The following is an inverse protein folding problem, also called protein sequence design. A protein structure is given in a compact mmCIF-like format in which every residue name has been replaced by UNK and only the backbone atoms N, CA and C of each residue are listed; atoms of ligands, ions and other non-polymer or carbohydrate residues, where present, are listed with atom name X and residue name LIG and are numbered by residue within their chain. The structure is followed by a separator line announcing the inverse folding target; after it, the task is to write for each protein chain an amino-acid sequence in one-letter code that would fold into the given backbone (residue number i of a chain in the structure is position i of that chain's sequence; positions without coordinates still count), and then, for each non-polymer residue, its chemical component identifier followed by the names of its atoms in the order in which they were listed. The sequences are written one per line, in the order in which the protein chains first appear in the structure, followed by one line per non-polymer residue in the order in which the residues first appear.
data_IF_575537812221
#
_entry.id   IF_575537812221
#
_cell.length_a   1.000
_cell.length_b   1.000
_cell.length_c   1.000
_cell.angle_alpha   90.00
_cell.angle_beta   90.00
_cell.angle_gamma   90.00
#
_symmetry.space_group_name_H-M   'P 1'
#
loop_
_entity.id
_entity.type
_entity.pdbx_description
1 polymer ?
#
# COMPACT_ATOMS: atom_id res chain seq x y z
N UNK A 1 -2.38 -2.15 3.25
CA UNK A 1 -3.83 -2.47 3.41
C UNK A 1 -3.46 -4.26 2.88
N UNK A 2 -3.95 -5.22 3.71
CA UNK A 2 -4.08 -6.46 3.16
C UNK A 2 -5.63 -6.28 1.85
N UNK A 3 -5.72 -6.83 0.87
CA UNK A 3 -6.29 -6.86 0.37
C UNK A 3 -6.63 -8.05 -0.05
N UNK A 4 -7.61 -8.95 0.66
CA UNK A 4 -8.35 -10.61 0.15
C UNK A 4 -8.86 -10.56 -1.08
N UNK A 5 -8.43 -11.24 -1.78
CA UNK A 5 -8.86 -11.62 -2.92
C UNK A 5 -10.15 -12.55 -2.70
N UNK A 6 -11.47 -11.78 -2.27
CA UNK A 6 -12.56 -12.01 -1.98
C UNK A 6 -13.23 -11.28 -2.74
N UNK A 7 -14.14 -11.61 -3.59
CA UNK A 7 -15.50 -11.05 -4.51
C UNK A 7 -16.35 -10.00 -3.43
N UNK A 8 -16.10 -9.84 -2.52
CA UNK A 8 -17.06 -9.55 -1.60
C UNK A 8 -17.11 -7.88 -1.83
N UNK A 9 -17.70 -7.14 -2.02
CA UNK A 9 -17.93 -5.30 -2.02
C UNK A 9 -17.75 -4.67 -0.67
N UNK A 10 -17.11 -5.03 0.28
CA UNK A 10 -17.57 -3.98 1.67
C UNK A 10 -16.29 -3.12 1.68
N UNK A 11 -15.84 -2.67 1.01
CA UNK A 11 -14.82 -1.45 1.71
C UNK A 11 -15.43 -0.87 2.78
N UNK A 12 -15.43 -1.00 3.99
CA UNK A 12 -15.53 0.39 4.98
C UNK A 12 -14.51 -0.04 6.01
N UNK A 13 -13.76 0.89 6.45
CA UNK A 13 -12.94 0.76 7.03
C UNK A 13 -13.59 1.50 8.32
N UNK A 14 -13.25 0.22 9.52
CA UNK A 14 -13.58 0.58 11.05
C UNK A 14 -12.55 -0.12 11.64
N UNK A 15 -11.97 -0.01 13.41
CA UNK A 15 -11.60 1.18 14.10
C UNK A 15 -10.28 0.78 14.30
N UNK A 16 -9.35 -0.02 12.85
CA UNK A 16 -7.64 -0.20 13.42
C UNK A 16 -7.23 0.90 12.69
N UNK A 17 -7.61 1.92 12.21
CA UNK A 17 -6.87 3.02 11.29
C UNK A 17 -5.47 2.93 11.83
N UNK A 18 -5.03 3.45 12.80
CA UNK A 18 -3.36 3.45 13.20
C UNK A 18 -2.81 2.44 12.99
N UNK A 19 -2.99 0.86 13.09
CA UNK A 19 -2.40 -0.60 13.30
C UNK A 19 -2.33 -0.98 11.71
N UNK A 20 -3.03 -0.26 10.71
CA UNK A 20 -3.40 -0.62 9.45
C UNK A 20 -2.37 0.52 8.59
N UNK A 21 -1.97 1.57 9.05
CA UNK A 21 -1.21 2.76 8.87
C UNK A 21 0.29 2.29 9.34
N UNK A 22 0.66 1.50 10.69
CA UNK A 22 1.30 1.26 10.75
C UNK A 22 2.58 -0.05 10.43
N UNK A 23 1.28 -0.66 10.00
CA UNK A 23 1.33 -2.29 8.98
C UNK A 23 2.60 -1.97 8.11
N UNK A 24 2.07 -0.55 7.10
CA UNK A 24 3.02 -0.77 5.93
C UNK A 24 4.37 -0.08 6.47
N UNK A 25 5.03 0.19 7.86
CA UNK A 25 5.95 0.31 8.07
C UNK A 25 6.75 -0.44 8.96
N UNK A 26 5.86 -1.11 9.44
CA UNK A 26 6.50 -2.46 10.60
C UNK A 26 6.74 -3.50 9.93
N UNK A 27 8.21 -4.35 9.29
CA UNK A 27 8.62 -5.61 8.93
C UNK A 27 7.71 -6.91 9.80
N UNK A 28 7.74 -6.73 11.52
CA UNK A 28 7.49 -7.99 11.89
C UNK A 28 6.14 -7.38 12.28
N UNK A 29 5.37 -6.52 12.34
CA UNK A 29 3.83 -6.80 12.58
C UNK A 29 3.10 -7.16 11.11
N UNK A 30 3.62 -6.88 9.84
CA UNK A 30 3.32 -7.12 8.70
C UNK A 30 3.58 -8.80 8.47
N UNK A 31 4.65 -8.77 8.66
CA UNK A 31 4.62 -10.92 8.81
C UNK A 31 3.88 -11.18 9.88
N UNK A 32 3.42 -10.81 11.24
CA UNK A 32 2.70 -11.65 11.90
C UNK A 32 1.33 -10.98 11.27
N UNK A 33 0.72 -10.29 10.65
CA UNK A 33 -0.77 -10.00 10.00
C UNK A 33 -0.76 -11.18 9.21
N UNK A 34 -0.29 -11.39 7.92
CA UNK A 34 -0.33 -11.97 6.90
C UNK A 34 -0.08 -13.03 7.31
N UNK A 35 1.11 -14.26 8.34
CA UNK A 35 0.71 -15.30 8.59
C UNK A 35 -0.61 -15.36 9.43
N UNK A 36 -1.31 -14.42 10.27
CA UNK A 36 -2.80 -15.37 10.75
C UNK A 36 -3.52 -14.93 9.94
N UNK A 37 -3.42 -14.10 9.05
CA UNK A 37 -4.22 -14.36 7.62
C UNK A 37 -4.33 -16.04 6.79
N UNK A 38 -2.70 -16.07 6.57
CA UNK A 38 -2.78 -17.52 5.80
C UNK A 38 -3.37 -18.47 6.46
N UNK A 39 -3.28 -18.44 7.65
CA UNK A 39 -3.66 -19.56 8.74
C UNK A 39 -5.50 -20.03 8.38
N UNK A 40 -6.15 -18.56 8.34
CA UNK A 40 -7.40 -18.53 8.43
C UNK A 40 -8.12 -18.86 7.26
N UNK A 41 -7.12 -18.79 5.74
CA UNK A 41 -7.84 -18.85 4.08
C UNK A 41 -6.90 -19.43 3.73
N UNK A 42 -7.90 -20.16 2.49
CA UNK A 42 -7.04 -20.87 1.42
C UNK A 42 -7.41 -19.96 0.18
N UNK A 43 -7.93 -19.13 0.28
CA UNK A 43 -7.67 -17.61 -1.42
C UNK A 43 -6.37 -17.14 -1.31
N UNK A 44 -5.71 -17.06 -2.19
CA UNK A 44 -4.94 -16.27 -2.60
C UNK A 44 -4.94 -14.60 -1.21
N UNK A 45 -3.95 -14.04 -1.09
CA UNK A 45 -3.56 -13.08 -0.18
C UNK A 45 -2.59 -12.03 -0.84
N UNK A 46 -3.04 -10.95 -0.87
CA UNK A 46 -2.32 -10.08 -1.98
C UNK A 46 -2.13 -8.80 -0.90
N UNK A 47 -0.68 -8.26 -1.00
CA UNK A 47 -0.19 -7.45 0.20
C UNK A 47 0.35 -6.25 -0.67
N UNK A 48 -1.20 -5.05 -0.40
CA UNK A 48 -1.19 -3.59 -0.81
C UNK A 48 -0.31 -2.56 -0.11
N UNK A 49 0.65 -2.40 -1.08
CA UNK A 49 1.96 -1.36 0.25
C UNK A 49 1.57 -0.31 -0.10
N UNK A 50 2.13 1.04 0.44
CA UNK A 50 2.25 2.51 0.45
C UNK A 50 2.88 2.94 -0.42
N UNK A 51 2.40 3.71 -1.30
CA UNK A 51 3.13 4.57 -2.43
C UNK A 51 4.27 5.60 -2.13
N UNK A 52 4.48 5.90 -1.06
CA UNK A 52 5.00 6.76 0.20
C UNK A 52 6.86 6.47 0.04
N UNK A 53 7.31 7.22 -0.59
CA UNK A 53 9.17 7.14 -0.43
C UNK A 53 9.41 7.68 0.70
N UNK A 54 9.24 8.27 1.59
CA UNK A 54 9.27 8.14 3.32
C UNK A 54 9.69 7.34 3.74
N UNK A 55 9.14 6.25 3.18
CA UNK A 55 8.83 4.91 3.88
C UNK A 55 10.37 4.12 4.33
N UNK A 56 11.44 4.18 5.08
CA UNK A 56 12.54 3.60 4.75
C UNK A 56 12.46 1.91 4.62
N UNK A 57 11.76 1.60 5.23
CA UNK A 57 11.64 -0.28 5.69
C UNK A 57 10.39 -0.85 4.59
N UNK A 58 10.36 -0.17 2.90
CA UNK A 58 8.86 -0.71 2.30
C UNK A 58 9.66 -1.95 1.69
N UNK A 59 11.23 -1.92 1.23
CA UNK A 59 11.31 -3.38 1.31
C UNK A 59 11.36 -4.44 1.52
N UNK A 60 11.19 -4.61 3.15
CA UNK A 60 12.21 -5.23 4.16
C UNK A 60 10.77 -5.78 4.03
N UNK A 61 9.15 -4.52 4.55
CA UNK A 61 8.12 -5.03 4.66
C UNK A 61 7.79 -5.50 3.61
N UNK A 62 8.14 -5.51 2.19
CA UNK A 62 7.84 -6.50 1.27
C UNK A 62 8.15 -7.97 1.57
N UNK A 63 9.05 -8.07 1.93
CA UNK A 63 10.54 -9.03 1.75
C UNK A 63 9.55 -10.00 2.81
N UNK A 64 9.05 -9.04 4.10
CA UNK A 64 8.63 -10.07 5.56
C UNK A 64 7.16 -10.29 5.27
N UNK A 65 6.04 -9.71 4.40
CA UNK A 65 5.36 -10.34 3.83
C UNK A 65 5.20 -11.73 3.07
N UNK A 66 6.12 -11.48 1.72
CA UNK A 66 6.71 -13.04 1.36
C UNK A 66 6.84 -14.13 2.27
N UNK A 67 7.79 -13.92 2.92
CA UNK A 67 7.95 -14.73 3.94
C UNK A 67 6.98 -15.12 5.34
N UNK A 68 6.25 -14.24 5.25
CA UNK A 68 4.87 -14.78 5.85
C UNK A 68 3.57 -15.83 4.92
N UNK A 69 3.93 -15.59 3.68
CA UNK A 69 3.10 -16.24 2.79
C UNK A 69 2.32 -15.73 2.00
N UNK A 70 2.37 -14.70 1.59
CA UNK A 70 1.85 -13.64 0.82
C UNK A 70 1.75 -13.82 -0.98
N UNK A 71 0.82 -13.72 -1.65
CA UNK A 71 0.65 -14.47 -2.88
C UNK A 71 1.03 -13.44 -4.24
N UNK A 72 0.85 -12.47 -3.68
CA UNK A 72 1.09 -11.72 -3.95
C UNK A 72 1.93 -10.02 -3.69
N UNK A 73 2.27 -9.24 -3.92
CA UNK A 73 2.64 -7.47 -3.65
C UNK A 73 1.75 -6.82 -4.45
N UNK A 74 0.81 -5.72 -4.03
CA UNK A 74 0.49 -4.97 -5.03
C UNK A 74 1.16 -3.21 -4.66
N UNK A 75 1.63 -2.80 -5.78
CA UNK A 75 1.87 -1.50 -5.20
C UNK A 75 2.04 -0.50 -6.51
N UNK A 76 1.42 0.95 -6.49
CA UNK A 76 1.58 1.39 -4.98
C UNK A 76 -0.17 2.12 -4.47
N UNK A 77 -0.10 2.38 -3.17
CA UNK A 77 -1.15 3.38 -2.56
C UNK A 77 -1.38 4.71 -3.14
N UNK A 78 -2.29 5.40 -2.76
CA UNK A 78 -1.88 7.41 -3.02
C UNK A 78 -0.83 7.66 -2.13
N UNK A 79 -0.05 8.68 -3.00
CA UNK A 79 1.00 9.29 -2.20
C UNK A 79 0.07 10.53 -1.29
N UNK A 80 0.89 10.67 0.02
CA UNK A 80 0.43 11.88 0.35
C UNK A 80 0.14 13.46 0.06
N UNK A 81 -0.56 14.09 -0.28
CA UNK A 81 -0.49 15.65 -0.98
C UNK A 81 -1.32 16.12 -0.12
N UNK A 82 -0.99 17.59 -0.20
CA UNK A 82 -2.44 18.46 -0.18
C UNK A 82 -2.22 19.74 -2.02
N UNK A 83 -3.88 20.50 -1.44
CA UNK A 83 -3.29 21.51 -2.11
C UNK A 83 -4.46 22.68 -1.97
N UNK A 84 -4.22 23.64 -1.88
CA UNK A 84 -3.67 24.89 -1.42
C UNK A 84 -5.06 25.97 -2.17
N UNK A 85 -6.29 26.64 -1.27
CA UNK A 85 -7.16 27.42 -1.57
C UNK A 85 -6.20 28.53 -1.39
N UNK A 86 -5.64 29.44 -2.48
CA UNK A 86 -4.89 30.51 -1.68
C UNK A 86 -5.58 31.92 -1.47
N UNK A 87 -6.82 31.82 -2.14
CA UNK A 87 -7.40 33.22 -1.81
C UNK A 87 -8.24 32.77 -0.21
N UNK A 88 -8.56 31.44 -0.03
CA UNK A 88 -9.02 31.07 0.95
C UNK A 88 -7.99 31.04 2.43
N UNK A 89 -7.15 30.97 1.98
CA UNK A 89 -5.99 30.52 2.44
C UNK A 89 -5.82 29.40 3.55
N UNK A 90 -6.21 28.86 3.17
CA UNK A 90 -6.61 27.44 3.42
C UNK A 90 -6.29 26.23 2.70
N UNK A 91 -6.11 24.50 3.05
CA UNK A 91 -6.26 23.56 2.66
C UNK A 91 -7.61 23.63 1.89
N UNK A 92 -7.71 22.87 0.68
CA UNK A 92 -9.17 22.36 -0.01
C UNK A 92 -9.46 21.08 0.39
N UNK A 93 -8.96 20.55 0.86
CA UNK A 93 -8.99 19.19 1.42
C UNK A 93 -9.76 19.19 3.08
N UNK A 94 -10.58 18.77 3.79
CA UNK A 94 -11.28 19.45 4.79
C UNK A 94 -10.78 18.17 6.27
N UNK A 95 -9.30 17.48 5.64
CA UNK A 95 -8.12 17.20 6.40
C UNK A 95 -7.02 17.24 6.32
N UNK A 96 -6.77 18.57 5.50
CA UNK A 96 -5.72 19.53 5.27
C UNK A 96 -4.87 18.21 4.29
N UNK A 97 -4.42 17.25 4.22
CA UNK A 97 -3.89 16.04 3.63
C UNK A 97 -4.53 15.17 3.09
N UNK A 98 -4.37 14.87 1.79
CA UNK A 98 -5.19 13.84 0.90
C UNK A 98 -4.27 13.02 0.43
N UNK A 99 -4.80 11.71 -0.31
CA UNK A 99 -3.92 10.99 -1.42
C UNK A 99 -3.74 11.75 -3.00
N UNK A 100 -2.88 12.16 -3.89
CA UNK A 100 -2.76 12.01 -4.87
C UNK A 100 -2.62 10.65 -5.43
N UNK A 101 -2.84 10.63 -6.78
CA UNK A 101 -3.31 9.75 -7.67
C UNK A 101 -3.29 9.94 -8.98
N UNK A 102 -3.37 9.64 -9.95
CA UNK A 102 -3.57 9.88 -11.30
C UNK A 102 -2.09 10.01 -12.19
N UNK A 103 -2.12 10.10 -13.13
CA UNK A 103 -0.53 10.57 -13.77
C UNK A 103 0.86 10.88 -13.14
N UNK A 104 0.68 11.71 -12.17
CA UNK A 104 1.52 12.32 -11.82
C UNK A 104 2.50 10.91 -10.83
N UNK A 105 1.51 10.27 -10.12
CA UNK A 105 2.26 9.25 -9.39
C UNK A 105 3.21 8.51 -9.97
N UNK A 106 2.99 8.21 -11.77
CA UNK A 106 3.49 7.15 -12.41
C UNK A 106 4.86 6.95 -12.60
N UNK A 107 6.11 7.77 -12.13
CA UNK A 107 7.07 7.82 -11.96
C UNK A 107 7.67 7.09 -10.76
N UNK A 108 7.06 7.54 -9.23
CA UNK A 108 7.26 7.05 -8.10
C UNK A 108 7.18 5.77 -8.20
N UNK A 109 5.76 5.07 -8.54
CA UNK A 109 5.59 3.59 -8.75
C UNK A 109 6.01 2.85 -9.83
N UNK A 110 6.46 3.49 -10.63
CA UNK A 110 7.22 2.14 -11.82
C UNK A 110 8.73 2.65 -11.07
N UNK A 111 9.41 3.58 -9.95
CA UNK A 111 10.82 3.24 -9.40
C UNK A 111 10.83 1.99 -8.34
N UNK A 112 9.09 2.03 -7.54
CA UNK A 112 8.82 1.12 -6.46
C UNK A 112 8.75 -0.28 -6.94
N UNK A 113 8.28 -0.40 -8.29
CA UNK A 113 7.62 -1.38 -8.92
C UNK A 113 9.11 -2.07 -9.01
N UNK A 114 10.31 -1.47 -10.07
CA UNK A 114 11.54 -1.65 -9.77
C UNK A 114 12.14 -2.68 -9.08
N UNK A 115 12.26 -1.58 -7.96
CA UNK A 115 13.15 -1.60 -6.45
C UNK A 115 12.73 -3.30 -5.98
N UNK A 116 10.73 -2.97 -5.73
CA UNK A 116 10.85 -4.62 -5.60
C UNK A 116 10.49 -6.04 -6.44
N UNK A 117 10.83 -5.69 -7.65
CA UNK A 117 11.11 -6.88 -8.56
C UNK A 117 13.08 -7.41 -7.93
N UNK A 118 13.66 -6.13 -7.40
CA UNK A 118 14.66 -6.94 -7.20
C UNK A 118 14.71 -7.56 -5.56
N UNK A 119 14.03 -7.42 -4.70
CA UNK A 119 13.84 -7.80 -3.39
C UNK A 119 12.64 -9.10 -3.38
N UNK A 120 11.44 -9.47 -3.82
CA UNK A 120 10.76 -10.18 -3.91
C UNK A 120 11.21 -11.53 -4.94
N UNK A 121 10.40 -12.68 -4.77
CA UNK A 121 10.11 -13.55 -5.95
C UNK A 121 8.66 -13.84 -6.17
N UNK A 122 7.84 -13.56 -4.93
CA UNK A 122 6.53 -13.64 -5.76
C UNK A 122 5.69 -12.34 -6.90
N UNK A 123 4.82 -13.04 -7.06
CA UNK A 123 4.31 -11.63 -8.04
C UNK A 123 4.30 -10.16 -7.89
N UNK A 124 4.65 -9.93 -8.62
CA UNK A 124 4.10 -7.97 -8.31
C UNK A 124 2.94 -7.33 -9.18
N UNK A 125 1.96 -6.80 -8.58
CA UNK A 125 1.05 -5.93 -9.45
C UNK A 125 1.53 -4.50 -9.49
N UNK A 126 1.97 -3.83 -10.16
CA UNK A 126 2.31 -2.24 -10.58
C UNK A 126 0.66 -1.83 -10.26
N UNK A 127 0.68 -0.60 -10.05
CA UNK A 127 -0.69 0.31 -9.78
C UNK A 127 -0.27 1.84 -9.31
N UNK A 128 -0.67 2.59 -10.42
CA UNK A 128 -0.36 4.30 -10.08
C UNK A 128 -0.63 4.82 -10.88
N UNK A 129 -0.86 5.95 -11.94
CA UNK A 129 -0.99 6.57 -13.00
C UNK A 129 -1.09 6.39 -14.49
N UNK A 130 -1.43 4.84 -14.09
CA UNK A 130 -1.52 4.02 -15.61
C UNK A 130 -2.97 4.72 -16.07
N UNK A 131 -2.42 5.56 -17.43
CA UNK A 131 -3.97 6.27 -18.46
C UNK A 131 -3.32 5.36 -19.99
N UNK A 132 -2.84 4.47 -19.82
CA UNK A 132 -2.50 4.35 -21.39
C UNK A 132 -1.54 3.01 -21.14
#
# INVERSE_FOLDING_TARGET
QITYASSDRSHRLCPHFETILTMGQDPKLTKKIVKEVKKKTKIPVWVKLPGNTHIPNLMEVAKSAEVAGADAIIISNTVPAMVLDLEAERAVLGHEVGGLSGPAIKPISMRLVYELFKTVKIPIIGSGGIIT
#
